data_IF_914008820265
#
_entry.id   IF_914008820265
#
_cell.length_a   1.000
_cell.length_b   1.000
_cell.length_c   1.000
_cell.angle_alpha   90.00
_cell.angle_beta   90.00
_cell.angle_gamma   90.00
#
_symmetry.space_group_name_H-M   'P 1'
#
loop_
_entity.id
_entity.type
_entity.pdbx_description
1 polymer ?
#
# COMPACT_ATOMS: atom_id res chain seq x y z
N UNK A 1 4.46 -7.62 9.78
CA UNK A 1 4.11 -7.78 8.47
C UNK A 1 4.19 -5.82 8.46
N UNK A 2 5.09 -5.46 7.92
CA UNK A 2 5.00 -4.10 6.98
C UNK A 2 4.50 -3.54 6.05
N UNK A 3 3.67 -2.84 5.87
CA UNK A 3 2.89 -1.94 4.59
C UNK A 3 3.44 -0.68 4.14
N UNK A 4 3.66 -0.37 3.09
CA UNK A 4 3.68 1.12 2.78
C UNK A 4 3.20 1.14 1.49
N UNK A 5 2.66 2.44 1.56
CA UNK A 5 1.39 2.78 0.52
C UNK A 5 1.72 3.85 -0.27
N UNK A 6 2.10 4.16 -1.05
CA UNK A 6 2.78 5.06 -2.69
C UNK A 6 1.93 5.91 -3.45
N UNK A 7 1.76 7.33 -2.61
CA UNK A 7 0.80 8.03 -4.00
C UNK A 7 2.37 9.44 -4.52
N UNK A 8 1.53 9.27 -6.03
CA UNK A 8 3.05 10.28 -6.55
C UNK A 8 2.39 12.07 -5.86
N UNK A 9 1.43 12.40 -5.91
CA UNK A 9 1.07 13.92 -5.57
C UNK A 9 0.30 14.79 -4.69
N UNK A 10 0.38 14.82 -3.30
CA UNK A 10 -0.36 15.43 -2.53
C UNK A 10 -0.33 14.35 -1.46
N UNK A 11 -0.26 14.79 -0.11
CA UNK A 11 -0.33 13.66 0.96
C UNK A 11 -1.39 12.96 0.89
N UNK A 12 -2.59 13.75 0.50
CA UNK A 12 -3.92 13.50 0.80
C UNK A 12 -4.71 11.86 0.24
N UNK A 13 -4.25 11.68 -0.82
CA UNK A 13 -3.96 10.46 -1.40
C UNK A 13 -3.56 9.05 -0.50
N UNK A 14 -2.35 9.41 -0.60
CA UNK A 14 -1.37 8.25 0.79
C UNK A 14 -1.91 8.23 1.72
N UNK A 15 -2.57 9.38 2.43
CA UNK A 15 -3.26 9.21 3.51
C UNK A 15 -4.27 8.57 3.68
N UNK A 16 -5.42 8.76 3.05
CA UNK A 16 -6.32 7.72 2.44
C UNK A 16 -6.48 6.35 2.18
N UNK A 17 -5.57 6.02 1.37
CA UNK A 17 -5.11 4.54 1.30
C UNK A 17 -4.64 4.11 2.15
N UNK A 18 -3.58 4.59 3.35
CA UNK A 18 -3.48 4.32 4.16
C UNK A 18 -4.27 4.36 5.37
N UNK A 19 -5.18 4.86 5.41
CA UNK A 19 -6.38 4.80 6.31
C UNK A 19 -7.29 3.69 6.09
N UNK A 20 -7.80 3.33 5.00
CA UNK A 20 -8.32 2.05 4.19
C UNK A 20 -7.92 0.96 4.27
N UNK A 21 -6.37 0.87 4.38
CA UNK A 21 -5.55 -0.09 4.48
C UNK A 21 -5.59 -0.25 5.86
N UNK A 22 -5.38 0.20 6.90
CA UNK A 22 -5.43 -0.09 8.14
C UNK A 22 -6.68 -0.72 8.64
N UNK A 23 -8.00 -0.08 7.98
CA UNK A 23 -9.20 -0.37 8.67
C UNK A 23 -9.70 -1.59 7.29
N UNK A 24 -8.99 -2.12 6.72
CA UNK A 24 -9.38 -3.52 6.10
C UNK A 24 -8.66 -4.80 6.93
N UNK A 25 -7.32 -4.41 7.08
CA UNK A 25 -6.40 -5.15 8.12
C UNK A 25 -7.36 -5.33 9.38
N UNK A 26 -7.78 -4.67 10.13
CA UNK A 26 -8.14 -4.55 11.07
C UNK A 26 -9.42 -5.47 11.14
N UNK A 27 -10.02 -5.66 10.39
CA UNK A 27 -11.19 -6.22 10.48
C UNK A 27 -10.78 -7.59 9.73
N UNK A 28 -10.03 -8.01 8.66
CA UNK A 28 -9.74 -9.27 8.47
C UNK A 28 -8.86 -9.84 9.87
N UNK A 29 -8.61 -8.78 10.57
CA UNK A 29 -7.61 -9.52 12.13
C UNK A 29 -6.05 -9.77 11.95
N UNK A 30 -5.67 -9.23 10.95
CA UNK A 30 -3.93 -9.14 10.52
C UNK A 30 -3.25 -7.84 11.67
N UNK A 31 -2.23 -8.35 11.65
CA UNK A 31 -1.39 -7.36 12.33
C UNK A 31 -0.51 -6.92 11.52
N UNK A 32 -0.42 -6.03 10.99
CA UNK A 32 0.72 -4.81 10.27
C UNK A 32 0.48 -3.31 10.57
N UNK A 33 1.85 -3.06 9.93
CA UNK A 33 1.96 -1.15 10.39
C UNK A 33 2.08 -1.09 8.94
N UNK A 34 1.28 0.02 8.51
CA UNK A 34 1.22 0.68 7.11
C UNK A 34 1.74 2.10 7.53
N UNK A 35 2.44 2.47 6.52
CA UNK A 35 2.84 3.99 6.76
C UNK A 35 3.22 4.44 5.22
N UNK A 36 2.73 5.61 5.27
CA UNK A 36 2.44 6.11 3.99
C UNK A 36 3.53 7.60 3.83
N UNK A 37 3.85 7.01 1.99
CA UNK A 37 5.16 7.04 1.66
C UNK A 37 5.19 7.90 0.12
N UNK A 38 5.98 8.95 -0.40
CA UNK A 38 5.74 9.31 -1.51
C UNK A 38 7.06 8.73 -2.07
N UNK A 39 6.80 8.95 -3.50
CA UNK A 39 7.91 7.93 -4.82
C UNK A 39 9.11 8.48 -4.50
N UNK A 40 9.37 9.79 -3.84
CA UNK A 40 10.83 10.00 -3.75
C UNK A 40 11.29 9.40 -2.23
N UNK A 41 10.70 9.02 -1.25
CA UNK A 41 11.00 7.98 -0.23
C UNK A 41 10.98 6.67 -0.35
N UNK A 42 10.64 5.90 -1.18
CA UNK A 42 9.67 4.76 -1.31
C UNK A 42 11.16 3.72 -1.56
N UNK A 43 12.50 4.35 -1.65
CA UNK A 43 13.66 3.45 -1.72
C UNK A 43 13.74 2.89 -0.27
N UNK A 44 13.70 4.12 0.87
CA UNK A 44 14.03 3.84 1.97
C UNK A 44 12.32 3.49 2.90
N UNK A 45 11.58 3.94 2.52
CA UNK A 45 10.14 3.36 3.21
C UNK A 45 9.97 2.22 2.72
N UNK A 46 10.30 1.00 1.62
CA UNK A 46 9.86 0.23 1.29
C UNK A 46 11.18 -0.82 1.68
N UNK A 47 12.09 -0.45 1.81
CA UNK A 47 13.44 -1.40 2.17
C UNK A 47 13.03 -2.70 2.97
N UNK A 48 12.02 -2.52 3.76
CA UNK A 48 11.72 -3.74 4.98
C UNK A 48 10.24 -3.89 4.46
N UNK A 49 9.96 -3.32 3.58
CA UNK A 49 8.35 -3.53 3.40
C UNK A 49 7.73 -4.99 2.71
N UNK A 50 6.81 -5.61 3.26
CA UNK A 50 6.39 -7.16 2.57
C UNK A 50 5.63 -6.81 1.54
N UNK A 51 4.20 -5.48 1.38
CA UNK A 51 3.75 -4.98 0.84
C UNK A 51 3.80 -3.57 0.38
N UNK A 52 3.62 -3.07 -0.63
CA UNK A 52 3.35 -1.80 -1.29
C UNK A 52 2.03 -1.76 -2.04
N UNK A 53 1.39 -0.63 -1.72
CA UNK A 53 0.29 -0.55 -2.37
C UNK A 53 0.09 1.11 -2.47
N UNK A 54 -0.30 1.11 -4.43
CA UNK A 54 0.30 2.03 -4.71
C UNK A 54 -0.77 1.98 -6.45
N UNK A 55 -0.93 3.32 -7.10
CA UNK A 55 -1.84 3.04 -8.50
C UNK A 55 -0.88 2.72 -9.41
N UNK A 56 -1.37 2.42 -10.29
CA UNK A 56 -0.83 1.57 -11.82
C UNK A 56 0.27 2.68 -12.41
N UNK A 57 0.57 3.85 -11.83
CA UNK A 57 1.10 4.91 -12.82
C UNK A 57 2.12 5.05 -12.16
N UNK A 58 2.43 4.89 -10.64
CA UNK A 58 3.53 4.64 -9.63
C UNK A 58 5.09 3.33 -10.00
N UNK A 59 3.81 2.45 -10.41
CA UNK A 59 4.39 0.63 -10.68
C UNK A 59 6.10 0.54 -11.19
N UNK A 60 6.19 1.53 -12.12
CA UNK A 60 7.02 1.58 -13.15
C UNK A 60 8.55 2.18 -12.55
N UNK A 61 7.76 3.60 -11.65
CA UNK A 61 8.74 4.52 -10.77
C UNK A 61 9.45 3.73 -9.45
N UNK A 62 8.25 3.16 -8.93
CA UNK A 62 8.59 1.99 -7.83
C UNK A 62 10.03 1.52 -8.00
N UNK A 63 9.89 0.85 -9.45
CA UNK A 63 10.96 -0.45 -10.16
C UNK A 63 10.62 -1.78 -9.06
N UNK A 64 12.16 -2.13 -9.24
CA UNK A 64 12.57 -3.38 -8.69
C UNK A 64 12.42 -3.60 -7.10
N UNK A 65 11.50 -4.61 -6.73
CA UNK A 65 11.69 -4.40 -4.72
C UNK A 65 11.44 -5.66 -4.35
N UNK A 66 11.68 -6.26 -3.17
CA UNK A 66 11.39 -7.47 -2.66
C UNK A 66 9.77 -7.49 -2.40
N UNK A 67 9.41 -6.59 -2.39
CA UNK A 67 7.82 -6.31 -1.59
C UNK A 67 6.44 -6.73 -2.50
N UNK A 68 5.52 -7.07 -2.69
CA UNK A 68 4.43 -7.35 -3.63
C UNK A 68 3.42 -6.04 -4.26
N UNK A 69 4.12 -5.98 -4.98
CA UNK A 69 3.53 -4.49 -5.22
C UNK A 69 1.61 -4.69 -5.62
N UNK A 70 1.16 -4.35 -5.24
CA UNK A 70 -0.21 -4.05 -4.96
C UNK A 70 -0.55 -3.26 -5.60
N UNK A 71 -1.64 -2.96 -6.61
CA UNK A 71 -1.65 -1.82 -7.72
C UNK A 71 -3.21 -2.12 -6.66
N UNK A 72 -3.72 -0.53 -6.82
CA UNK A 72 -5.08 -0.10 -5.96
C UNK A 72 -5.90 0.62 -6.97
N UNK A 73 -7.16 0.82 -7.92
CA UNK A 73 -7.39 1.22 -8.47
C UNK A 73 -8.57 2.55 -8.35
N UNK A 74 -9.04 1.94 -6.96
CA UNK A 74 -10.00 3.48 -6.44
C UNK A 74 -9.58 2.81 -4.90
N UNK A 75 -9.02 4.13 -4.04
CA UNK A 75 -8.07 3.88 -3.11
C UNK A 75 -9.22 4.31 -1.99
N UNK A 76 -10.99 3.86 -2.58
CA UNK A 76 -11.91 4.58 -1.88
C UNK A 76 -12.34 3.29 -1.45
N UNK A 77 -12.53 2.18 -2.56
CA UNK A 77 -13.10 0.92 -2.48
C UNK A 77 -12.26 0.00 -1.56
N UNK A 78 -12.70 -0.40 -0.47
CA UNK A 78 -12.50 -1.16 0.61
C UNK A 78 -12.60 -2.67 0.30
N UNK A 79 -13.01 -3.02 -0.78
CA UNK A 79 -13.92 -4.18 -1.25
C UNK A 79 -12.53 -4.75 -2.16
N UNK A 80 -12.15 -3.76 -3.01
CA UNK A 80 -10.57 -3.74 -3.81
C UNK A 80 -9.74 -4.59 -2.55
N UNK A 81 -9.70 -3.41 -1.37
CA UNK A 81 -8.32 -3.63 -0.92
C UNK A 81 -8.48 -4.67 0.00
N UNK A 82 -9.43 -5.22 0.14
CA UNK A 82 -9.59 -6.39 1.28
C UNK A 82 -9.22 -7.69 0.44
N UNK A 83 -9.53 -7.48 -1.07
CA UNK A 83 -9.61 -8.78 -1.74
C UNK A 83 -8.25 -9.03 -2.30
N UNK A 84 -7.26 -7.71 -2.34
CA UNK A 84 -6.44 -8.00 -3.20
C UNK A 84 -5.13 -8.09 -1.42
N UNK A 85 -5.50 -7.33 -0.12
CA UNK A 85 -4.60 -7.65 0.72
C UNK A 85 -5.05 -9.01 1.20
N UNK A 86 -6.25 -9.68 1.27
CA UNK A 86 -6.49 -10.95 1.29
C UNK A 86 -5.27 -12.48 0.75
N UNK A 87 -5.46 -11.63 -0.72
CA UNK A 87 -4.58 -12.60 -1.51
C UNK A 87 -3.09 -12.76 -1.19
N UNK A 88 -2.74 -11.72 -0.97
CA UNK A 88 -1.38 -11.10 -1.00
C UNK A 88 -0.68 -11.88 1.20
N UNK A 89 -1.52 -11.58 1.91
CA UNK A 89 -1.93 -11.71 3.28
C UNK A 89 -1.85 -12.45 3.86
N UNK A 90 -2.71 -13.39 3.09
CA UNK A 90 -3.92 -14.21 3.89
C UNK A 90 -3.82 -15.40 3.53
#
# INVERSE_FOLDING_TARGET
>A
VKIVTICGAGIGSSGILKVNAERVLKRLDILAEVTAADITTVAWAAEDAQVILTSAEFVEAIGKTYADVIVIENFFDTEELTRKLQASLG
#
